data_IF_142221037319
#
_entry.id   IF_142221037319
#
_cell.length_a   1.000
_cell.length_b   1.000
_cell.length_c   1.000
_cell.angle_alpha   90.00
_cell.angle_beta   90.00
_cell.angle_gamma   90.00
#
_symmetry.space_group_name_H-M   'P 1'
#
loop_
_entity.id
_entity.type
_entity.pdbx_description
1 polymer ?
#
# COMPACT_ATOMS: atom_id res chain seq x y z
N UNK A 1 17.73 -11.79 -62.03
CA UNK A 1 18.21 -10.41 -61.70
C UNK A 1 17.02 -10.97 -60.49
N UNK A 2 17.49 -10.97 -59.19
CA UNK A 2 16.45 -11.71 -58.66
C UNK A 2 16.56 -10.91 -57.40
N UNK A 3 15.78 -9.81 -56.79
CA UNK A 3 15.91 -9.09 -55.88
C UNK A 3 14.80 -9.61 -54.73
N UNK A 4 15.65 -9.98 -53.60
CA UNK A 4 14.97 -10.78 -52.40
C UNK A 4 14.28 -9.60 -51.93
N UNK A 5 13.03 -9.75 -51.72
CA UNK A 5 11.98 -9.34 -50.81
C UNK A 5 12.14 -9.73 -49.24
N UNK A 6 12.97 -10.09 -48.78
CA UNK A 6 12.53 -10.38 -47.54
C UNK A 6 12.85 -9.33 -46.41
N UNK A 7 13.30 -8.27 -46.61
CA UNK A 7 13.60 -7.52 -45.55
C UNK A 7 12.09 -6.49 -44.70
N UNK A 8 10.99 -6.67 -45.05
CA UNK A 8 10.07 -5.46 -45.02
C UNK A 8 8.88 -6.45 -44.53
N UNK A 9 8.73 -7.77 -44.38
CA UNK A 9 7.90 -8.28 -43.45
C UNK A 9 8.76 -8.77 -41.89
N UNK A 10 9.89 -8.65 -41.74
CA UNK A 10 10.60 -8.68 -40.92
C UNK A 10 10.44 -7.21 -39.62
N UNK A 11 11.01 -6.33 -40.55
CA UNK A 11 10.72 -4.75 -39.54
C UNK A 11 8.71 -4.61 -39.54
N UNK A 12 8.06 -5.03 -40.00
CA UNK A 12 6.66 -4.22 -39.66
C UNK A 12 6.01 -5.40 -38.92
N UNK A 13 6.79 -6.67 -38.29
CA UNK A 13 6.60 -7.47 -37.02
C UNK A 13 7.42 -7.03 -35.93
N UNK A 14 8.41 -6.29 -36.06
CA UNK A 14 9.35 -5.91 -34.86
C UNK A 14 8.57 -4.72 -34.48
N UNK A 15 8.33 -3.79 -35.05
CA UNK A 15 7.55 -2.96 -34.65
C UNK A 15 5.79 -2.85 -34.37
N UNK A 16 5.21 -3.61 -34.34
CA UNK A 16 3.83 -4.07 -33.99
C UNK A 16 4.34 -4.98 -32.74
N UNK A 17 5.08 -5.94 -32.73
CA UNK A 17 5.64 -5.70 -31.12
C UNK A 17 5.97 -4.91 -29.96
N UNK A 18 7.10 -3.88 -30.69
CA UNK A 18 7.18 -2.58 -29.59
C UNK A 18 5.98 -1.86 -29.74
N UNK A 19 5.06 -2.07 -30.42
CA UNK A 19 3.75 -1.00 -29.90
C UNK A 19 3.18 -1.57 -29.26
N UNK A 20 2.39 -2.61 -29.15
CA UNK A 20 1.79 -3.37 -28.39
C UNK A 20 2.98 -3.80 -27.17
N UNK A 21 3.90 -3.93 -26.50
CA UNK A 21 4.98 -3.63 -25.52
C UNK A 21 4.58 -2.48 -24.84
N UNK A 22 4.32 -1.20 -25.78
CA UNK A 22 4.27 -0.08 -25.29
C UNK A 22 3.16 0.48 -24.57
N UNK A 23 2.21 -0.37 -24.98
CA UNK A 23 0.68 -0.53 -24.87
C UNK A 23 0.28 -1.01 -23.36
N UNK A 24 0.99 -1.81 -23.46
CA UNK A 24 0.86 -2.47 -22.08
C UNK A 24 1.39 -1.91 -20.69
N UNK A 25 2.67 -1.59 -21.41
CA UNK A 25 3.08 -0.33 -20.04
C UNK A 25 2.27 0.67 -19.82
N UNK A 26 1.49 1.34 -20.38
CA UNK A 26 1.17 2.76 -20.54
C UNK A 26 -0.46 2.62 -19.49
N UNK A 27 -0.83 0.89 -19.25
CA UNK A 27 -2.37 1.05 -18.98
C UNK A 27 -1.99 0.75 -17.31
N UNK A 28 -0.71 0.48 -16.80
CA UNK A 28 -0.42 -0.10 -15.26
C UNK A 28 -0.49 1.59 -14.47
N UNK A 29 -1.42 1.88 -13.92
CA UNK A 29 -1.65 2.93 -13.02
C UNK A 29 -0.60 2.16 -11.71
N UNK A 30 -0.22 3.26 -11.35
CA UNK A 30 0.32 3.02 -9.95
C UNK A 30 -0.72 3.49 -8.93
N UNK A 31 -0.74 2.42 -8.23
CA UNK A 31 -1.59 2.26 -7.10
C UNK A 31 -1.52 3.77 -6.49
N UNK A 32 -2.15 4.42 -5.63
CA UNK A 32 -1.78 5.57 -4.87
C UNK A 32 -2.09 5.29 -3.50
N UNK A 33 -1.39 5.47 -2.69
CA UNK A 33 -1.27 5.36 -1.16
C UNK A 33 -2.11 6.76 -0.48
N UNK A 34 -3.02 6.82 0.24
CA UNK A 34 -3.15 7.97 0.91
C UNK A 34 -3.25 7.98 2.41
N UNK A 35 -3.05 8.86 3.66
CA UNK A 35 -2.76 8.52 4.65
C UNK A 35 -3.70 9.87 4.99
N UNK A 36 -4.81 9.69 5.60
CA UNK A 36 -5.50 11.18 6.19
C UNK A 36 -5.64 11.73 5.51
N UNK A 37 -5.79 11.62 4.18
CA UNK A 37 -5.99 12.41 2.92
C UNK A 37 -4.24 13.05 2.25
N UNK A 38 -3.82 12.44 2.56
CA UNK A 38 -2.01 13.13 2.47
C UNK A 38 -1.26 11.51 1.03
N UNK A 39 -0.82 12.00 0.09
CA UNK A 39 -0.25 11.13 -0.41
C UNK A 39 0.99 10.69 0.15
N UNK A 40 1.36 9.04 0.07
CA UNK A 40 2.20 8.14 0.64
C UNK A 40 3.04 7.89 -0.35
N UNK A 41 4.50 8.66 -0.58
CA UNK A 41 5.56 8.15 -1.42
C UNK A 41 6.33 6.62 -1.21
N UNK A 42 5.83 5.69 -1.70
CA UNK A 42 6.74 4.16 -1.03
C UNK A 42 7.63 3.73 -2.26
N UNK A 43 8.75 3.04 -1.81
CA UNK A 43 9.65 2.48 -2.96
C UNK A 43 8.94 0.82 -3.20
N UNK A 44 7.75 0.38 -3.07
CA UNK A 44 7.58 -0.71 -3.33
C UNK A 44 5.62 -0.27 -2.97
N UNK A 45 5.26 -0.29 -4.32
CA UNK A 45 3.87 -0.11 -4.77
C UNK A 45 2.78 -1.52 -3.91
N UNK A 46 1.61 -0.90 -3.50
CA UNK A 46 0.60 -1.82 -2.96
C UNK A 46 0.56 -3.02 -4.09
N UNK A 47 0.50 -4.31 -2.78
CA UNK A 47 -0.02 -4.87 -4.43
C UNK A 47 -1.17 -5.75 -3.23
N UNK A 48 -1.76 -6.21 -4.51
CA UNK A 48 -3.41 -7.19 -4.18
C UNK A 48 -2.79 -8.36 -4.31
N UNK A 49 -3.37 -9.62 -3.40
CA UNK A 49 -2.91 -11.05 -3.66
C UNK A 49 -4.42 -11.52 -2.66
N UNK A 50 -4.91 -12.55 -3.25
CA UNK A 50 -5.96 -13.37 -2.78
C UNK A 50 -7.01 -12.65 -2.27
N UNK A 51 -7.32 -11.26 -2.46
CA UNK A 51 -8.62 -10.48 -2.80
C UNK A 51 -7.57 -9.46 -0.95
N UNK A 52 -7.09 -9.79 -0.94
CA UNK A 52 -6.58 -8.81 0.02
C UNK A 52 -5.20 -7.66 -0.23
N UNK A 53 -5.60 -6.69 0.00
CA UNK A 53 -4.51 -5.77 -0.26
C UNK A 53 -3.54 -5.70 1.03
N UNK A 54 -2.36 -5.35 0.34
CA UNK A 54 -0.79 -5.14 1.52
C UNK A 54 0.00 -3.94 0.87
N UNK A 55 0.06 -3.14 2.42
CA UNK A 55 0.70 -2.10 2.26
C UNK A 55 1.96 -2.01 2.43
N UNK A 56 3.16 -0.92 2.36
CA UNK A 56 4.61 -1.14 2.73
C UNK A 56 3.86 -0.79 4.32
N UNK A 57 4.85 -1.83 4.94
CA UNK A 57 3.84 -1.38 6.50
C UNK A 57 4.51 -0.38 7.18
N UNK A 58 6.15 0.43 7.04
CA UNK A 58 7.01 1.16 7.36
C UNK A 58 6.45 2.82 7.09
N UNK A 59 5.79 2.72 5.76
CA UNK A 59 5.71 3.65 4.72
C UNK A 59 4.19 4.24 5.27
N UNK A 60 3.58 3.31 5.91
CA UNK A 60 1.97 3.77 6.34
C UNK A 60 1.60 3.82 7.87
N UNK A 61 3.02 3.07 8.43
CA UNK A 61 3.13 3.07 10.16
C UNK A 61 3.66 4.68 9.70
N UNK A 62 4.61 4.91 9.11
CA UNK A 62 5.38 6.43 9.60
C UNK A 62 4.30 7.48 9.46
N UNK A 63 3.48 7.48 8.21
CA UNK A 63 2.54 8.41 7.74
C UNK A 63 1.09 8.65 8.95
N UNK A 64 1.21 7.26 9.61
CA UNK A 64 0.00 6.98 10.70
C UNK A 64 0.83 7.50 12.07
N UNK A 65 2.18 8.22 12.18
CA UNK A 65 2.70 8.46 13.11
C UNK A 65 3.02 7.36 14.14
N UNK A 66 3.55 6.18 13.89
CA UNK A 66 3.78 5.04 14.27
C UNK A 66 5.03 4.51 14.19
N UNK A 67 5.79 4.03 15.53
CA UNK A 67 7.11 3.61 15.45
C UNK A 67 6.98 2.25 14.79
N UNK A 68 8.08 1.79 14.41
CA UNK A 68 7.93 0.36 13.94
C UNK A 68 9.55 0.01 14.42
N UNK A 69 9.29 -1.21 15.06
CA UNK A 69 11.18 -2.01 15.60
C UNK A 69 10.90 -3.31 14.83
N UNK A 70 12.07 -3.61 14.32
CA UNK A 70 12.33 -4.68 13.72
C UNK A 70 13.46 -5.45 14.64
N UNK A 71 13.24 -7.30 15.39
CA UNK A 71 14.03 -7.34 16.30
C UNK A 71 14.15 -8.71 14.95
N UNK A 72 15.46 -8.65 14.74
CA UNK A 72 15.89 -10.70 13.95
C UNK A 72 16.40 -11.53 14.90
N UNK A 73 16.31 -12.22 15.36
CA UNK A 73 16.26 -13.56 16.19
C UNK A 73 17.07 -14.24 15.85
N UNK A 74 18.09 -13.92 15.16
CA UNK A 74 19.13 -15.21 14.74
C UNK A 74 18.71 -16.45 13.84
N UNK A 75 18.19 -16.58 12.67
CA UNK A 75 17.58 -17.83 12.29
C UNK A 75 16.73 -18.12 12.17
N UNK A 76 15.11 -17.31 13.69
CA UNK A 76 14.00 -17.40 13.59
C UNK A 76 13.52 -16.03 12.62
N UNK A 77 11.62 -15.96 12.63
CA UNK A 77 11.61 -15.25 11.77
C UNK A 77 11.59 -13.65 12.36
N UNK A 78 11.72 -12.95 11.55
CA UNK A 78 11.42 -11.89 11.98
C UNK A 78 10.90 -11.22 12.76
N UNK A 79 10.55 -11.22 13.85
CA UNK A 79 9.47 -10.32 14.73
C UNK A 79 9.49 -8.54 14.42
N UNK A 80 8.28 -8.51 14.43
CA UNK A 80 8.08 -6.83 14.32
C UNK A 80 6.84 -5.66 15.53
N UNK A 81 7.22 -5.00 16.20
CA UNK A 81 6.74 -4.36 16.75
C UNK A 81 6.36 -3.03 16.18
N UNK A 82 5.19 -2.83 15.99
CA UNK A 82 4.45 -1.16 15.78
C UNK A 82 3.93 -0.79 17.24
N UNK A 83 4.16 0.16 17.00
CA UNK A 83 3.83 1.17 18.37
C UNK A 83 2.72 2.60 17.73
N UNK A 84 1.79 2.52 18.09
CA UNK A 84 1.00 3.92 17.30
C UNK A 84 0.10 4.34 18.97
N UNK A 85 0.56 5.55 19.81
CA UNK A 85 -0.22 5.68 21.19
C UNK A 85 0.38 4.59 21.98
N UNK A 86 -1.05 3.89 22.71
CA UNK A 86 -1.06 2.59 23.32
C UNK A 86 -1.70 1.53 22.83
N UNK A 87 -1.68 1.40 21.29
CA UNK A 87 -1.74 0.89 20.73
C UNK A 87 -0.45 0.04 20.43
N UNK A 88 -0.20 -1.54 20.71
CA UNK A 88 1.15 -2.10 19.99
C UNK A 88 0.90 -3.29 19.40
N UNK A 89 1.40 -3.65 17.80
CA UNK A 89 0.77 -4.75 16.95
C UNK A 89 2.56 -5.29 17.14
N UNK A 90 2.58 -6.87 17.78
CA UNK A 90 3.23 -7.64 17.45
C UNK A 90 3.06 -8.85 16.23
N UNK A 91 4.17 -9.38 15.60
CA UNK A 91 3.84 -10.27 14.34
C UNK A 91 5.06 -10.46 14.10
N UNK A 92 4.93 -11.90 13.15
CA UNK A 92 6.17 -12.50 12.85
C UNK A 92 5.83 -12.25 11.02
N UNK A 93 7.10 -12.08 10.32
CA UNK A 93 6.75 -12.12 8.84
C UNK A 93 6.80 -13.85 8.35
N UNK A 94 5.68 -14.04 7.97
CA UNK A 94 4.89 -15.15 7.12
C UNK A 94 4.22 -16.20 8.29
N UNK A 95 4.09 -15.43 9.50
CA UNK A 95 2.57 -16.02 10.20
C UNK A 95 1.51 -14.78 10.83
N UNK A 96 0.70 -15.81 10.43
CA UNK A 96 -0.69 -15.24 10.95
C UNK A 96 -0.98 -14.64 12.00
N UNK A 97 -0.38 -15.38 13.23
CA UNK A 97 -0.65 -14.89 14.40
C UNK A 97 0.35 -13.74 14.89
N UNK A 98 -0.16 -12.94 15.62
CA UNK A 98 -0.01 -11.68 16.28
C UNK A 98 -0.45 -11.67 17.50
N UNK A 99 -0.32 -10.51 18.39
CA UNK A 99 -0.78 -9.75 19.51
C UNK A 99 -0.95 -8.18 19.49
N UNK A 100 -2.12 -7.89 19.80
CA UNK A 100 -2.46 -6.06 19.80
C UNK A 100 -2.82 -6.19 21.25
N UNK A 101 -1.99 -5.35 22.10
CA UNK A 101 -1.68 -5.03 23.34
C UNK A 101 -1.41 -6.29 24.23
N UNK A 102 -0.69 -6.92 24.06
CA UNK A 102 -0.54 -8.33 24.39
C UNK A 102 -1.30 -9.63 24.32
N UNK A 103 -2.74 -9.40 23.88
CA UNK A 103 -3.80 -9.95 23.45
C UNK A 103 -3.76 -10.96 22.14
N UNK A 104 -3.72 -12.30 21.90
CA UNK A 104 -3.93 -13.24 20.67
C UNK A 104 -5.02 -12.56 20.10
N UNK A 105 -4.12 -12.01 18.81
CA UNK A 105 -4.56 -11.60 17.41
C UNK A 105 -4.09 -12.52 16.34
N UNK A 106 -5.22 -13.01 15.55
CA UNK A 106 -5.01 -13.41 13.66
C UNK A 106 -4.97 -12.67 12.97
N UNK A 107 -4.09 -12.67 12.50
CA UNK A 107 -4.06 -11.61 11.21
C UNK A 107 -4.72 -12.74 9.78
N UNK A 108 -5.55 -11.82 9.14
CA UNK A 108 -6.23 -12.47 8.23
C UNK A 108 -5.08 -13.33 7.33
N UNK A 109 -4.14 -12.62 6.82
CA UNK A 109 -3.40 -13.32 5.88
C UNK A 109 -1.98 -12.68 6.48
N UNK A 110 -0.50 -13.64 6.76
CA UNK A 110 0.59 -13.61 6.75
C UNK A 110 1.63 -12.44 6.22
N UNK A 111 1.90 -11.54 6.84
CA UNK A 111 2.72 -10.50 6.47
C UNK A 111 4.04 -11.49 5.31
N UNK A 112 4.59 -10.47 4.46
CA UNK A 112 5.89 -11.12 3.41
C UNK A 112 6.47 -10.03 2.89
N UNK A 113 7.82 -10.49 2.64
CA UNK A 113 8.55 -9.30 1.67
C UNK A 113 8.40 -9.22 0.36
N UNK A 114 8.40 -8.33 -0.27
CA UNK A 114 8.57 -7.91 -1.29
C UNK A 114 9.82 -6.21 -1.40
N UNK A 115 11.03 -6.98 -2.23
CA UNK A 115 12.05 -5.89 -2.33
C UNK A 115 12.73 -5.85 -1.06
N UNK A 116 12.89 -6.70 -0.05
CA UNK A 116 13.04 -6.66 1.30
C UNK A 116 11.95 -5.34 2.56
N UNK A 117 11.31 -4.82 1.77
CA UNK A 117 9.92 -4.21 2.68
C UNK A 117 8.95 -5.71 2.91
N UNK A 118 8.77 -4.99 4.02
CA UNK A 118 7.17 -5.90 4.88
C UNK A 118 5.98 -5.15 4.42
N UNK A 119 5.03 -6.50 3.68
CA UNK A 119 4.27 -6.06 3.36
C UNK A 119 2.84 -6.47 4.61
N UNK A 120 2.18 -5.81 4.89
CA UNK A 120 1.19 -6.00 5.57
C UNK A 120 -0.41 -5.84 5.61
N UNK A 121 -1.32 -6.58 5.43
CA UNK A 121 -2.43 -6.48 5.15
C UNK A 121 -3.48 -5.30 5.88
N UNK A 122 -3.96 -4.78 4.86
CA UNK A 122 -5.09 -3.45 5.24
C UNK A 122 -5.83 -3.64 6.20
N UNK A 123 -6.65 -4.89 5.96
CA UNK A 123 -6.87 -5.36 7.21
C UNK A 123 -6.58 -5.36 8.53
N UNK A 124 -5.55 -5.94 8.74
CA UNK A 124 -4.41 -5.61 10.08
C UNK A 124 -4.34 -4.86 10.56
N UNK A 125 -3.96 -3.52 9.78
CA UNK A 125 -3.65 -2.58 10.37
C UNK A 125 -4.90 -1.52 10.38
N UNK A 126 -6.07 -1.96 9.65
CA UNK A 126 -7.36 -1.31 10.17
C UNK A 126 -7.94 -1.45 11.82
N UNK A 127 -7.47 -2.73 11.90
CA UNK A 127 -7.89 -3.78 13.31
C UNK A 127 -7.27 -3.20 14.30
N UNK A 128 -5.64 -3.14 14.46
CA UNK A 128 -4.84 -2.98 14.88
C UNK A 128 -4.92 -1.34 15.45
N UNK A 129 -4.96 -0.31 14.26
CA UNK A 129 -4.91 1.00 14.80
C UNK A 129 -6.17 1.98 14.60
N UNK A 130 -6.90 0.66 14.69
CA UNK A 130 -8.96 1.83 14.76
C UNK A 130 -8.87 2.96 13.77
N UNK A 131 -8.35 2.92 12.01
CA UNK A 131 -8.08 3.58 10.99
C UNK A 131 -9.08 2.99 10.21
N UNK A 132 -9.87 3.56 9.25
CA UNK A 132 -10.92 3.47 8.75
C UNK A 132 -9.83 3.39 7.00
N UNK A 133 -10.14 1.76 6.32
CA UNK A 133 -9.73 1.54 5.41
C UNK A 133 -10.23 1.21 4.43
N UNK A 134 -10.02 2.34 2.95
CA UNK A 134 -11.05 2.06 1.72
C UNK A 134 -10.20 1.69 0.51
N UNK A 135 -10.38 0.81 -0.26
CA UNK A 135 -9.48 0.48 -1.51
C UNK A 135 -10.36 0.94 -2.28
N UNK A 136 -10.28 1.98 -3.40
CA UNK A 136 -11.11 2.13 -4.61
C UNK A 136 -10.61 1.61 -6.04
N UNK A 137 -10.79 0.63 -6.87
CA UNK A 137 -10.40 -0.27 -7.65
C UNK A 137 -10.22 0.21 -9.24
N UNK A 138 -11.42 1.64 -9.32
CA UNK A 138 -11.58 2.31 -10.36
C UNK A 138 -10.76 3.06 -10.54
N UNK A 139 -10.25 3.72 -9.19
CA UNK A 139 -9.16 5.28 -9.42
C UNK A 139 -7.43 4.53 -9.12
N UNK A 140 -7.89 3.08 -8.41
CA UNK A 140 -6.63 2.66 -8.06
C UNK A 140 -5.65 3.26 -6.73
N UNK A 141 -6.60 3.88 -5.80
CA UNK A 141 -6.48 4.37 -4.81
C UNK A 141 -6.57 3.63 -3.55
N UNK A 142 -5.64 3.72 -2.44
CA UNK A 142 -5.97 3.56 -0.98
C UNK A 142 -6.00 4.62 -0.09
N UNK A 143 -7.17 4.50 0.68
CA UNK A 143 -7.11 5.69 1.54
C UNK A 143 -7.02 5.10 2.83
N UNK A 144 -6.24 5.31 3.92
CA UNK A 144 -6.37 5.08 5.50
C UNK A 144 -6.42 6.61 6.15
N UNK A 145 -7.36 6.30 6.88
CA UNK A 145 -8.20 7.24 7.74
C UNK A 145 -8.36 7.18 8.97
N UNK A 146 -7.75 8.23 10.17
CA UNK A 146 -7.57 8.39 11.15
C UNK A 146 -9.11 8.79 11.62
N UNK A 147 -9.95 7.82 12.13
CA UNK A 147 -11.15 8.50 12.91
C UNK A 147 -10.84 10.02 13.58
N UNK A 148 -11.91 11.13 13.01
CA UNK A 148 -11.23 12.19 14.05
C UNK A 148 -10.75 13.34 13.40
N UNK A 149 -9.81 12.89 12.69
CA UNK A 149 -8.61 13.96 11.47
C UNK A 149 -9.59 14.25 10.50
N UNK A 150 -10.87 13.77 9.85
CA UNK A 150 -11.11 14.35 8.64
C UNK A 150 -12.41 14.78 8.65
N UNK A 151 -12.98 14.80 10.10
CA UNK A 151 -13.91 15.64 10.93
C UNK A 151 -13.62 16.76 11.13
N UNK A 152 -12.54 16.76 11.32
CA UNK A 152 -11.71 18.66 11.82
C UNK A 152 -11.32 19.25 10.30
N UNK A 153 -11.04 18.59 9.18
CA UNK A 153 -10.31 19.20 8.12
C UNK A 153 -11.88 19.66 7.49
N UNK A 154 -12.79 18.79 7.60
CA UNK A 154 -14.04 19.54 6.52
C UNK A 154 -14.90 20.56 7.66
N UNK A 155 -14.66 20.70 9.00
CA UNK A 155 -14.63 22.14 9.37
C UNK A 155 -14.25 23.05 9.21
N UNK A 156 -12.89 23.14 9.14
CA UNK A 156 -12.40 24.70 8.92
C UNK A 156 -12.00 24.94 7.22
N UNK A 157 -13.22 24.11 6.39
CA UNK A 157 -13.27 24.52 4.71
C UNK A 157 -14.86 25.56 4.65
N UNK A 158 -15.37 25.10 5.85
CA UNK A 158 -16.73 25.89 6.30
C UNK A 158 -17.47 27.11 6.69
N UNK A 159 -16.17 27.56 7.02
CA UNK A 159 -16.34 28.82 8.16
C UNK A 159 -15.74 30.63 7.14
N UNK A 160 -15.66 30.54 6.14
CA UNK A 160 -15.46 31.53 5.18
C UNK A 160 -16.44 32.33 4.39
N UNK A 161 -17.38 32.22 5.03
CA UNK A 161 -18.44 33.29 4.30
C UNK A 161 -19.24 34.24 5.74
N UNK A 162 -18.27 35.40 5.89
CA UNK A 162 -18.52 36.46 6.58
C UNK A 162 -20.07 37.44 5.40
N UNK A 163 -20.82 38.12 5.82
CA UNK A 163 -21.48 38.68 4.94
C UNK A 163 -21.01 39.69 5.18
N UNK A 164 -20.42 40.85 4.00
CA UNK A 164 -20.00 42.15 3.85
C UNK A 164 -21.74 42.95 4.50
N UNK A 165 -22.02 43.73 4.84
CA UNK A 165 -22.57 44.93 5.10
C UNK A 165 -21.65 46.26 4.10
#
# INVERSE_FOLDING_TARGET
MSLKMTGWKTLTLTALIALAVSLVLAFSRPVELRVDGQSVVTDVPPVTQDHEVFVPLRAVAEALGADTHFQNKGGKADEIEVIRGDQTLRFSVGHTKATLNGNPMTLHRAPFRVRGRVMIGLHAMSQAFTVKTRYDRKTARIDVDTPGVIEAGAQAGADDSAPAQ
#
